data_IF_325247716622
#
_entry.id   IF_325247716622
#
_cell.length_a   1.000
_cell.length_b   1.000
_cell.length_c   1.000
_cell.angle_alpha   90.00
_cell.angle_beta   90.00
_cell.angle_gamma   90.00
#
_symmetry.space_group_name_H-M   'P 1'
#
loop_
_entity.id
_entity.type
_entity.pdbx_description
1 polymer ?
2 water ?
#
# COMPACT_ATOMS: atom_id res chain seq x y z
N UNK A 10 -4.70 -17.90 -2.40
CA UNK A 10 -5.45 -18.36 -1.23
C UNK A 10 -6.72 -17.53 -1.07
N UNK A 11 -6.68 -16.29 -1.51
CA UNK A 11 -7.81 -15.37 -1.36
C UNK A 11 -8.73 -15.43 -2.56
N UNK A 12 -10.00 -15.05 -2.36
CA UNK A 12 -10.99 -15.05 -3.44
C UNK A 12 -11.08 -13.69 -4.10
N UNK A 13 -10.28 -13.47 -5.14
CA UNK A 13 -10.25 -12.20 -5.86
C UNK A 13 -11.33 -12.14 -6.94
N UNK A 14 -11.95 -13.28 -7.23
CA UNK A 14 -12.92 -13.38 -8.31
C UNK A 14 -14.09 -12.41 -8.19
N UNK A 15 -14.30 -11.87 -6.99
CA UNK A 15 -15.47 -11.03 -6.75
C UNK A 15 -15.23 -9.55 -7.01
N UNK A 16 -13.96 -9.15 -7.06
CA UNK A 16 -13.63 -7.72 -7.13
C UNK A 16 -13.42 -7.21 -8.55
N UNK A 17 -13.37 -5.88 -8.68
CA UNK A 17 -13.25 -5.23 -9.97
C UNK A 17 -11.90 -5.45 -10.63
N UNK A 18 -11.91 -5.39 -11.96
CA UNK A 18 -10.69 -5.47 -12.74
C UNK A 18 -9.71 -4.40 -12.27
N UNK A 19 -10.24 -3.21 -12.00
CA UNK A 19 -9.40 -2.08 -11.60
C UNK A 19 -8.61 -2.38 -10.33
N UNK A 20 -9.21 -3.16 -9.43
CA UNK A 20 -8.56 -3.49 -8.18
C UNK A 20 -7.41 -4.47 -8.44
N UNK A 21 -7.59 -5.35 -9.41
CA UNK A 21 -6.55 -6.31 -9.76
C UNK A 21 -5.31 -5.57 -10.24
N UNK A 22 -5.49 -4.65 -11.17
CA UNK A 22 -4.36 -3.90 -11.71
C UNK A 22 -3.74 -3.04 -10.63
N UNK A 23 -4.56 -2.58 -9.68
CA UNK A 23 -4.06 -1.83 -8.54
C UNK A 23 -3.12 -2.69 -7.72
N UNK A 24 -3.53 -3.94 -7.48
CA UNK A 24 -2.72 -4.88 -6.73
C UNK A 24 -1.43 -5.24 -7.47
N UNK A 25 -1.51 -5.26 -8.80
CA UNK A 25 -0.35 -5.67 -9.61
C UNK A 25 0.65 -4.53 -9.79
N UNK A 26 0.15 -3.32 -10.03
CA UNK A 26 1.02 -2.21 -10.38
C UNK A 26 1.23 -1.21 -9.25
N UNK A 27 0.29 -1.14 -8.31
CA UNK A 27 0.21 0.00 -7.40
C UNK A 27 -0.10 -0.38 -5.96
N UNK A 28 0.41 -1.53 -5.51
CA UNK A 28 0.14 -1.97 -4.14
C UNK A 28 0.95 -1.18 -3.10
N UNK A 29 1.97 -0.46 -3.54
CA UNK A 29 2.71 0.42 -2.67
C UNK A 29 3.72 -0.27 -1.77
N UNK A 30 3.97 -1.54 -2.04
CA UNK A 30 4.95 -2.30 -1.28
C UNK A 30 6.31 -1.63 -1.29
N UNK A 31 6.69 -1.12 -2.46
CA UNK A 31 7.95 -0.41 -2.62
C UNK A 31 8.09 0.76 -1.65
N UNK A 32 7.02 1.53 -1.49
CA UNK A 32 7.06 2.68 -0.57
C UNK A 32 7.21 2.20 0.87
N UNK A 33 6.40 1.22 1.26
CA UNK A 33 6.49 0.65 2.60
C UNK A 33 7.86 0.02 2.83
N UNK A 34 8.48 -0.47 1.76
CA UNK A 34 9.83 -1.02 1.88
C UNK A 34 10.77 0.08 2.33
N UNK A 35 10.69 1.24 1.68
CA UNK A 35 11.56 2.36 2.01
C UNK A 35 11.32 2.82 3.44
N UNK A 36 10.06 2.96 3.83
CA UNK A 36 9.74 3.39 5.19
C UNK A 36 10.25 2.38 6.22
N UNK A 37 10.18 1.09 5.88
CA UNK A 37 10.68 0.06 6.78
C UNK A 37 12.17 0.24 6.99
N UNK A 38 12.90 0.47 5.91
CA UNK A 38 14.34 0.69 5.97
C UNK A 38 14.67 1.90 6.85
N UNK A 39 13.97 2.99 6.62
CA UNK A 39 14.17 4.20 7.41
C UNK A 39 13.97 3.92 8.90
N UNK A 40 12.93 3.16 9.21
CA UNK A 40 12.61 2.84 10.61
C UNK A 40 13.67 1.91 11.20
N UNK A 41 14.07 0.89 10.47
CA UNK A 41 15.11 -0.02 10.93
C UNK A 41 16.37 0.77 11.29
N UNK A 42 16.81 1.63 10.37
CA UNK A 42 17.99 2.44 10.61
C UNK A 42 17.82 3.32 11.85
N UNK A 43 16.62 3.86 12.04
CA UNK A 43 16.37 4.74 13.17
C UNK A 43 16.27 3.98 14.49
N UNK A 44 16.13 2.66 14.41
CA UNK A 44 16.17 1.82 15.60
C UNK A 44 17.54 1.18 15.78
N UNK A 45 18.56 1.78 15.16
CA UNK A 45 19.95 1.38 15.36
C UNK A 45 20.33 0.08 14.63
N UNK A 46 19.58 -0.27 13.59
CA UNK A 46 19.99 -1.36 12.71
C UNK A 46 20.81 -0.80 11.56
N UNK A 47 21.84 -1.52 11.15
CA UNK A 47 22.66 -1.13 10.01
C UNK A 47 22.61 -2.23 8.97
N UNK A 48 22.70 -1.87 7.70
CA UNK A 48 22.68 -2.86 6.63
C UNK A 48 24.07 -3.09 6.07
N UNK A 49 24.55 -4.32 6.18
CA UNK A 49 25.87 -4.69 5.68
C UNK A 49 25.74 -5.09 4.22
N UNK A 50 26.35 -4.29 3.34
CA UNK A 50 26.18 -4.46 1.90
C UNK A 50 26.63 -5.84 1.43
N UNK A 51 27.82 -6.24 1.82
CA UNK A 51 28.39 -7.51 1.37
C UNK A 51 27.69 -8.74 1.97
N UNK A 52 27.51 -8.75 3.29
CA UNK A 52 26.79 -9.82 3.96
C UNK A 52 25.31 -9.81 3.56
N UNK A 53 24.86 -8.69 3.02
CA UNK A 53 23.47 -8.54 2.58
C UNK A 53 22.51 -8.87 3.70
N UNK A 54 22.66 -8.19 4.84
CA UNK A 54 21.89 -8.51 6.03
C UNK A 54 21.81 -7.30 6.94
N UNK A 55 20.70 -7.18 7.69
CA UNK A 55 20.58 -6.12 8.66
C UNK A 55 21.23 -6.59 9.96
N UNK A 56 21.94 -5.68 10.62
CA UNK A 56 22.71 -6.01 11.80
C UNK A 56 22.43 -5.01 12.92
N UNK A 57 22.51 -5.46 14.16
CA UNK A 57 22.43 -4.57 15.29
C UNK A 57 23.18 -5.15 16.50
N UNK A 58 23.66 -4.26 17.36
CA UNK A 58 24.41 -4.68 18.54
C UNK A 58 23.53 -5.53 19.44
N UNK A 59 24.11 -6.63 19.93
CA UNK A 59 23.45 -7.43 20.95
C UNK A 59 23.57 -6.69 22.27
N UNK A 60 22.46 -6.55 23.00
CA UNK A 60 22.51 -5.81 24.27
C UNK A 60 23.39 -6.54 25.30
N UNK A 61 24.18 -5.78 26.04
CA UNK A 61 25.07 -6.35 27.03
C UNK A 61 26.30 -6.98 26.43
N UNK A 62 26.56 -6.70 25.14
CA UNK A 62 27.71 -7.26 24.46
C UNK A 62 28.59 -6.15 23.88
N UNK A 63 29.62 -5.78 24.63
CA UNK A 63 30.59 -4.80 24.15
C UNK A 63 31.59 -5.48 23.21
N UNK A 64 32.09 -4.73 22.22
CA UNK A 64 33.02 -5.29 21.24
C UNK A 64 34.33 -5.80 21.88
N UNK A 65 34.81 -6.94 21.38
CA UNK A 65 36.06 -7.51 21.83
C UNK A 65 37.24 -6.69 21.33
N UNK A 66 37.28 -6.48 20.02
CA UNK A 66 38.31 -5.65 19.40
C UNK A 66 37.65 -4.38 18.87
N UNK A 67 38.35 -3.26 18.99
CA UNK A 67 37.83 -1.99 18.50
C UNK A 67 38.94 -1.12 17.95
N UNK A 68 38.86 -0.82 16.66
CA UNK A 68 39.80 0.09 16.01
C UNK A 68 39.00 1.15 15.27
N UNK A 69 39.69 2.10 14.67
CA UNK A 69 39.03 3.22 14.01
C UNK A 69 38.36 2.84 12.69
N UNK A 70 38.66 1.64 12.19
CA UNK A 70 38.11 1.20 10.92
C UNK A 70 37.26 -0.06 11.03
N UNK A 71 37.23 -0.67 12.21
CA UNK A 71 36.45 -1.88 12.40
C UNK A 71 36.38 -2.28 13.87
N UNK A 72 35.55 -3.27 14.15
CA UNK A 72 35.47 -3.85 15.49
C UNK A 72 35.04 -5.30 15.39
N UNK A 73 35.25 -6.05 16.47
CA UNK A 73 34.81 -7.43 16.52
C UNK A 73 33.99 -7.62 17.78
N UNK A 74 32.93 -8.40 17.67
CA UNK A 74 32.03 -8.63 18.79
C UNK A 74 30.87 -9.49 18.33
N UNK A 75 29.84 -9.57 19.17
CA UNK A 75 28.66 -10.34 18.84
C UNK A 75 27.51 -9.40 18.50
N UNK A 76 26.85 -9.65 17.38
CA UNK A 76 25.76 -8.81 16.92
C UNK A 76 24.57 -9.67 16.52
N UNK A 77 23.39 -9.05 16.47
CA UNK A 77 22.21 -9.71 15.95
C UNK A 77 22.17 -9.57 14.45
N UNK A 78 21.83 -10.65 13.77
CA UNK A 78 21.67 -10.67 12.33
C UNK A 78 20.26 -11.14 12.06
N UNK A 79 19.54 -10.48 11.16
CA UNK A 79 18.24 -11.01 10.79
C UNK A 79 18.38 -11.96 9.62
N UNK A 80 18.17 -13.25 9.90
CA UNK A 80 18.26 -14.28 8.87
C UNK A 80 16.95 -14.33 8.12
N UNK A 81 16.93 -13.77 6.91
CA UNK A 81 15.70 -13.65 6.14
C UNK A 81 15.32 -14.98 5.50
N UNK A 82 16.22 -15.94 5.55
CA UNK A 82 15.93 -17.28 5.03
C UNK A 82 15.18 -18.10 6.08
N UNK A 83 15.67 -18.04 7.32
CA UNK A 83 15.01 -18.73 8.43
C UNK A 83 14.08 -17.80 9.18
N UNK A 84 14.04 -16.54 8.74
CA UNK A 84 13.15 -15.55 9.31
C UNK A 84 13.24 -15.50 10.84
N UNK A 85 14.43 -15.21 11.34
CA UNK A 85 14.62 -15.08 12.77
C UNK A 85 15.90 -14.29 13.07
N UNK A 86 15.90 -13.61 14.22
CA UNK A 86 17.05 -12.86 14.68
C UNK A 86 18.08 -13.83 15.24
N UNK A 87 19.30 -13.76 14.75
CA UNK A 87 20.36 -14.71 15.11
C UNK A 87 21.61 -14.00 15.61
N UNK A 88 22.19 -14.51 16.69
CA UNK A 88 23.40 -13.94 17.25
C UNK A 88 24.63 -14.56 16.59
N UNK A 89 25.60 -13.72 16.26
CA UNK A 89 26.81 -14.17 15.59
C UNK A 89 27.99 -13.27 15.96
N UNK A 90 29.13 -13.89 16.22
CA UNK A 90 30.37 -13.14 16.39
C UNK A 90 30.87 -12.79 15.00
N UNK A 91 31.36 -11.57 14.81
CA UNK A 91 31.60 -11.08 13.46
C UNK A 91 32.64 -9.97 13.44
N UNK A 92 33.43 -9.94 12.37
CA UNK A 92 34.38 -8.86 12.15
C UNK A 92 33.70 -7.77 11.35
N UNK A 93 33.41 -6.64 11.99
CA UNK A 93 32.57 -5.61 11.40
C UNK A 93 33.39 -4.40 10.92
N UNK A 94 33.49 -4.24 9.62
CA UNK A 94 34.19 -3.12 9.02
C UNK A 94 33.18 -2.00 8.72
N UNK A 95 33.33 -0.88 9.42
CA UNK A 95 32.33 0.19 9.36
C UNK A 95 31.95 0.62 7.95
N UNK A 96 32.94 0.77 7.08
CA UNK A 96 32.67 1.30 5.74
C UNK A 96 31.88 0.32 4.86
N UNK A 97 31.58 -0.86 5.41
CA UNK A 97 30.72 -1.82 4.71
C UNK A 97 29.25 -1.66 5.09
N UNK A 98 28.96 -0.73 5.99
CA UNK A 98 27.60 -0.46 6.42
C UNK A 98 27.01 0.70 5.64
N UNK A 99 25.82 0.51 5.08
CA UNK A 99 25.17 1.55 4.28
C UNK A 99 24.73 2.72 5.15
N UNK A 100 24.72 3.90 4.55
CA UNK A 100 24.30 5.12 5.24
C UNK A 100 22.78 5.13 5.37
N UNK A 101 22.27 6.08 6.15
CA UNK A 101 20.84 6.15 6.39
C UNK A 101 20.08 6.17 5.07
N UNK A 102 19.01 5.37 4.98
CA UNK A 102 18.18 5.31 3.77
C UNK A 102 17.75 6.68 3.29
N UNK A 103 17.72 6.86 1.97
CA UNK A 103 17.28 8.10 1.35
C UNK A 103 16.51 7.78 0.08
N UNK A 104 15.92 8.80 -0.53
CA UNK A 104 15.14 8.60 -1.74
C UNK A 104 16.02 8.17 -2.91
N UNK A 105 15.56 7.16 -3.67
CA UNK A 105 16.31 6.67 -4.85
C UNK A 105 16.23 7.63 -6.03
N UNK B 1 12.08 15.43 2.57
CA UNK B 1 12.40 14.07 3.00
C UNK B 1 13.15 14.10 4.34
N UNK B 2 14.09 13.17 4.52
CA UNK B 2 14.95 13.14 5.70
C UNK B 2 14.18 13.08 7.00
N UNK B 3 14.19 14.19 7.77
CA UNK B 3 13.45 14.26 9.03
C UNK B 3 11.95 14.14 8.82
N UNK B 4 11.47 14.49 7.63
CA UNK B 4 10.06 14.38 7.30
C UNK B 4 9.69 12.92 7.06
N UNK B 5 10.53 12.22 6.31
CA UNK B 5 10.30 10.82 6.03
C UNK B 5 10.51 10.02 7.31
N UNK B 6 11.47 10.44 8.13
CA UNK B 6 11.65 9.84 9.45
C UNK B 6 10.33 9.91 10.21
N UNK B 7 9.65 11.06 10.14
CA UNK B 7 8.40 11.26 10.84
C UNK B 7 7.28 10.41 10.27
N UNK B 8 7.21 10.34 8.94
CA UNK B 8 6.21 9.51 8.29
C UNK B 8 6.39 8.05 8.68
N UNK B 9 7.63 7.57 8.63
CA UNK B 9 7.95 6.19 8.99
C UNK B 9 7.63 5.95 10.47
N UNK B 10 7.88 6.96 11.30
CA UNK B 10 7.62 6.85 12.73
C UNK B 10 6.12 6.74 13.01
N UNK B 11 5.33 7.57 12.33
CA UNK B 11 3.89 7.55 12.54
C UNK B 11 3.31 6.23 12.09
N UNK B 12 3.80 5.73 10.97
CA UNK B 12 3.27 4.49 10.38
C UNK B 12 3.72 3.24 11.12
N UNK B 13 4.99 3.19 11.49
CA UNK B 13 5.59 1.95 11.98
C UNK B 13 6.10 2.05 13.42
N UNK B 14 6.05 3.25 13.99
CA UNK B 14 6.60 3.48 15.31
C UNK B 14 6.10 2.53 16.37
N UNK B 15 4.83 2.15 16.28
CA UNK B 15 4.21 1.35 17.33
C UNK B 15 4.42 -0.15 17.13
N UNK B 16 4.86 -0.54 15.93
CA UNK B 16 5.02 -1.95 15.62
C UNK B 16 6.43 -2.47 15.90
N UNK B 17 6.58 -3.79 15.93
CA UNK B 17 7.83 -4.42 16.28
C UNK B 17 8.67 -4.76 15.06
N UNK B 18 9.93 -5.10 15.32
CA UNK B 18 10.91 -5.38 14.27
C UNK B 18 10.41 -6.36 13.21
N UNK B 19 9.55 -7.29 13.62
CA UNK B 19 9.09 -8.33 12.71
C UNK B 19 8.31 -7.76 11.53
N UNK B 20 7.51 -6.72 11.78
CA UNK B 20 6.77 -6.07 10.71
C UNK B 20 7.75 -5.35 9.78
N UNK B 21 8.73 -4.69 10.37
CA UNK B 21 9.73 -3.97 9.59
C UNK B 21 10.40 -4.88 8.57
N UNK B 22 10.81 -6.07 8.99
CA UNK B 22 11.46 -6.99 8.08
C UNK B 22 10.46 -7.54 7.08
N UNK B 23 9.25 -7.83 7.54
CA UNK B 23 8.20 -8.28 6.65
C UNK B 23 8.06 -7.30 5.50
N UNK B 24 8.17 -6.02 5.81
CA UNK B 24 8.02 -4.97 4.81
C UNK B 24 9.28 -4.79 3.96
N UNK B 25 10.46 -4.82 4.60
CA UNK B 25 11.69 -4.63 3.86
C UNK B 25 11.85 -5.69 2.77
N UNK B 26 11.42 -6.91 3.05
CA UNK B 26 11.55 -7.99 2.08
C UNK B 26 10.28 -8.14 1.26
N UNK B 27 9.42 -7.12 1.34
CA UNK B 27 8.23 -6.99 0.49
C UNK B 27 7.42 -8.28 0.40
N UNK B 28 7.20 -8.93 1.54
CA UNK B 28 6.43 -10.15 1.57
C UNK B 28 4.98 -9.93 1.17
N UNK B 29 4.42 -8.80 1.60
CA UNK B 29 3.04 -8.47 1.25
C UNK B 29 2.90 -8.15 -0.22
N UNK B 30 3.62 -7.14 -0.67
CA UNK B 30 3.51 -6.65 -2.04
C UNK B 30 3.75 -7.70 -3.10
N UNK B 31 4.80 -8.50 -2.93
CA UNK B 31 5.16 -9.50 -3.92
C UNK B 31 4.06 -10.54 -4.10
N UNK B 32 3.45 -10.95 -2.99
CA UNK B 32 2.37 -11.94 -3.06
C UNK B 32 1.13 -11.34 -3.71
N UNK B 33 0.72 -10.17 -3.25
CA UNK B 33 -0.44 -9.51 -3.84
C UNK B 33 -0.27 -9.44 -5.35
N UNK B 34 0.90 -8.99 -5.79
CA UNK B 34 1.19 -8.88 -7.21
C UNK B 34 1.01 -10.23 -7.90
N UNK B 35 1.38 -11.30 -7.20
CA UNK B 35 1.24 -12.64 -7.73
C UNK B 35 -0.23 -13.06 -7.81
N UNK B 36 -0.94 -12.91 -6.70
CA UNK B 36 -2.36 -13.24 -6.66
C UNK B 36 -3.14 -12.47 -7.72
N UNK B 37 -2.78 -11.20 -7.93
CA UNK B 37 -3.43 -10.39 -8.94
C UNK B 37 -3.18 -10.98 -10.31
N UNK B 38 -1.94 -11.39 -10.56
CA UNK B 38 -1.57 -12.01 -11.82
C UNK B 38 -2.42 -13.25 -12.07
N UNK B 39 -2.51 -14.11 -11.06
CA UNK B 39 -3.31 -15.32 -11.15
C UNK B 39 -4.76 -15.02 -11.55
N UNK B 40 -5.38 -14.07 -10.85
CA UNK B 40 -6.76 -13.70 -11.14
C UNK B 40 -6.88 -13.10 -12.53
N UNK B 41 -5.98 -12.18 -12.86
CA UNK B 41 -5.97 -11.59 -14.19
C UNK B 41 -5.93 -12.68 -15.24
N UNK B 42 -5.09 -13.69 -15.00
CA UNK B 42 -4.97 -14.80 -15.93
C UNK B 42 -6.27 -15.57 -16.00
N UNK B 43 -6.91 -15.77 -14.84
CA UNK B 43 -8.19 -16.45 -14.79
C UNK B 43 -9.24 -15.72 -15.62
N UNK B 44 -9.09 -14.41 -15.74
CA UNK B 44 -10.04 -13.60 -16.51
C UNK B 44 -9.54 -13.35 -17.93
N UNK B 45 -8.78 -14.29 -18.46
CA UNK B 45 -8.38 -14.29 -19.87
C UNK B 45 -7.42 -13.15 -20.24
N UNK B 46 -6.73 -12.59 -19.25
CA UNK B 46 -5.65 -11.65 -19.53
C UNK B 46 -4.34 -12.42 -19.68
N UNK B 47 -3.60 -12.12 -20.74
CA UNK B 47 -2.27 -12.69 -20.95
C UNK B 47 -1.22 -11.58 -20.87
N UNK B 48 -0.05 -11.88 -20.32
CA UNK B 48 1.01 -10.90 -20.22
C UNK B 48 1.99 -11.04 -21.39
N UNK B 49 2.10 -9.99 -22.20
CA UNK B 49 2.98 -9.99 -23.34
C UNK B 49 4.39 -9.59 -22.90
N UNK B 50 5.38 -10.40 -23.26
CA UNK B 50 6.76 -10.20 -22.78
C UNK B 50 7.43 -8.97 -23.40
N UNK B 51 7.36 -8.85 -24.72
CA UNK B 51 7.96 -7.71 -25.40
C UNK B 51 7.17 -6.42 -25.16
N UNK B 52 5.90 -6.42 -25.52
CA UNK B 52 5.03 -5.28 -25.26
C UNK B 52 5.00 -4.92 -23.78
N UNK B 53 5.29 -5.91 -22.93
CA UNK B 53 5.31 -5.72 -21.49
C UNK B 53 4.03 -5.05 -20.97
N UNK B 54 2.90 -5.65 -21.31
CA UNK B 54 1.61 -5.20 -20.79
C UNK B 54 0.67 -6.38 -20.72
N UNK B 55 -0.40 -6.23 -19.95
CA UNK B 55 -1.47 -7.22 -19.94
C UNK B 55 -2.40 -6.95 -21.11
N UNK B 56 -2.76 -8.01 -21.83
CA UNK B 56 -3.66 -7.87 -22.96
C UNK B 56 -4.71 -8.98 -22.93
N UNK B 57 -5.82 -8.74 -23.63
CA UNK B 57 -6.89 -9.71 -23.69
C UNK B 57 -7.71 -9.45 -24.95
N UNK B 58 -8.25 -10.50 -25.53
CA UNK B 58 -9.10 -10.37 -26.70
C UNK B 58 -10.28 -9.50 -26.35
N UNK B 59 -10.62 -8.57 -27.23
CA UNK B 59 -11.82 -7.77 -27.05
C UNK B 59 -13.02 -8.69 -27.07
N UNK B 60 -13.78 -8.74 -25.97
CA UNK B 60 -14.91 -9.69 -25.91
C UNK B 60 -15.91 -9.44 -27.03
N UNK B 61 -16.36 -10.51 -27.67
CA UNK B 61 -17.30 -10.40 -28.77
C UNK B 61 -16.59 -10.25 -30.11
N UNK B 62 -15.35 -10.73 -30.17
CA UNK B 62 -14.58 -10.66 -31.42
C UNK B 62 -13.57 -11.78 -31.49
N UNK B 63 -13.78 -12.72 -32.42
CA UNK B 63 -12.85 -13.80 -32.65
C UNK B 63 -11.72 -13.31 -33.57
N UNK B 64 -10.53 -13.91 -33.45
CA UNK B 64 -9.38 -13.54 -34.27
C UNK B 64 -9.64 -13.67 -35.76
N UNK B 65 -9.38 -12.60 -36.52
CA UNK B 65 -9.56 -12.62 -37.96
C UNK B 65 -8.77 -13.78 -38.57
N UNK B 66 -7.51 -13.91 -38.18
CA UNK B 66 -6.66 -14.99 -38.65
C UNK B 66 -6.07 -15.72 -37.45
N UNK B 67 -5.96 -17.04 -37.54
CA UNK B 67 -5.41 -17.82 -36.44
C UNK B 67 -4.66 -19.05 -36.93
N UNK B 68 -3.58 -19.39 -36.23
CA UNK B 68 -2.79 -20.58 -36.53
C UNK B 68 -2.33 -21.21 -35.21
N UNK B 69 -1.27 -22.02 -35.28
CA UNK B 69 -0.73 -22.65 -34.09
C UNK B 69 0.41 -21.86 -33.45
N UNK B 70 0.81 -20.76 -34.09
CA UNK B 70 1.93 -19.97 -33.60
C UNK B 70 1.56 -18.50 -33.36
N UNK B 71 0.46 -18.05 -33.93
CA UNK B 71 0.07 -16.65 -33.82
C UNK B 71 -1.41 -16.46 -34.13
N UNK B 72 -1.86 -15.20 -34.05
CA UNK B 72 -3.23 -14.84 -34.41
C UNK B 72 -3.36 -13.33 -34.54
N UNK B 73 -4.17 -12.88 -35.48
CA UNK B 73 -4.45 -11.45 -35.64
C UNK B 73 -5.84 -11.16 -35.10
N UNK B 74 -6.03 -9.94 -34.60
CA UNK B 74 -7.32 -9.55 -34.05
C UNK B 74 -7.21 -8.32 -33.16
N UNK B 75 -8.35 -7.92 -32.59
CA UNK B 75 -8.40 -6.75 -31.73
C UNK B 75 -8.31 -7.13 -30.26
N UNK B 76 -7.37 -6.51 -29.55
CA UNK B 76 -7.16 -6.81 -28.14
C UNK B 76 -7.13 -5.52 -27.31
N UNK B 77 -7.57 -5.61 -26.07
CA UNK B 77 -7.43 -4.51 -25.13
C UNK B 77 -6.04 -4.57 -24.49
N UNK B 78 -5.40 -3.42 -24.38
CA UNK B 78 -4.10 -3.29 -23.73
C UNK B 78 -4.26 -2.42 -22.50
N UNK B 79 -3.76 -2.87 -21.36
CA UNK B 79 -3.83 -2.05 -20.15
C UNK B 79 -2.66 -1.07 -20.08
N UNK B 80 -3.01 0.21 -20.01
CA UNK B 80 -2.03 1.28 -19.89
C UNK B 80 -1.95 1.72 -18.43
N UNK B 81 -0.93 1.25 -17.72
CA UNK B 81 -0.80 1.53 -16.30
C UNK B 81 -0.44 2.99 -16.02
N UNK B 82 0.14 3.66 -17.02
CA UNK B 82 0.53 5.05 -16.86
C UNK B 82 -0.68 5.98 -16.78
N UNK B 83 -1.70 5.69 -17.58
CA UNK B 83 -2.92 6.50 -17.58
C UNK B 83 -4.11 5.75 -16.98
N UNK B 84 -3.85 4.56 -16.44
CA UNK B 84 -4.86 3.78 -15.75
C UNK B 84 -6.11 3.60 -16.61
N UNK B 85 -5.93 3.04 -17.79
CA UNK B 85 -7.04 2.84 -18.72
C UNK B 85 -6.81 1.62 -19.60
N UNK B 86 -7.85 1.24 -20.32
CA UNK B 86 -7.81 0.09 -21.20
C UNK B 86 -8.06 0.57 -22.63
N UNK B 87 -7.14 0.27 -23.53
CA UNK B 87 -7.24 0.73 -24.92
C UNK B 87 -7.21 -0.45 -25.88
N UNK B 88 -8.03 -0.39 -26.92
CA UNK B 88 -8.11 -1.47 -27.89
C UNK B 88 -7.22 -1.18 -29.11
N UNK B 89 -6.58 -2.22 -29.63
CA UNK B 89 -5.68 -2.08 -30.77
C UNK B 89 -5.63 -3.38 -31.56
N UNK B 90 -5.76 -3.28 -32.89
CA UNK B 90 -5.53 -4.44 -33.75
C UNK B 90 -4.06 -4.80 -33.62
N UNK B 91 -3.79 -6.09 -33.42
CA UNK B 91 -2.45 -6.51 -33.02
C UNK B 91 -2.10 -7.90 -33.56
N UNK B 92 -0.81 -8.08 -33.84
CA UNK B 92 -0.28 -9.36 -34.30
C UNK B 92 0.24 -10.12 -33.08
N UNK B 93 -0.54 -11.09 -32.61
CA UNK B 93 -0.22 -11.79 -31.37
C UNK B 93 0.47 -13.13 -31.62
N UNK B 94 1.69 -13.25 -31.12
CA UNK B 94 2.47 -14.48 -31.23
C UNK B 94 2.48 -15.19 -29.89
N UNK B 95 1.92 -16.39 -29.84
CA UNK B 95 1.69 -17.10 -28.58
C UNK B 95 2.94 -17.25 -27.72
N UNK B 96 4.10 -17.43 -28.35
CA UNK B 96 5.34 -17.67 -27.62
C UNK B 96 5.78 -16.43 -26.85
N UNK B 97 5.13 -15.30 -27.10
CA UNK B 97 5.47 -14.05 -26.41
C UNK B 97 4.56 -13.82 -25.20
N UNK B 98 3.92 -14.87 -24.72
CA UNK B 98 3.02 -14.76 -23.58
C UNK B 98 3.52 -15.59 -22.40
N UNK B 99 3.52 -14.99 -21.22
CA UNK B 99 3.91 -15.69 -20.01
C UNK B 99 2.95 -16.84 -19.74
N UNK B 100 3.44 -17.86 -19.06
CA UNK B 100 2.61 -19.00 -18.69
C UNK B 100 1.80 -18.66 -17.44
N UNK B 101 0.77 -19.46 -17.17
CA UNK B 101 -0.08 -19.24 -16.02
C UNK B 101 0.76 -19.03 -14.77
N UNK B 102 0.53 -17.91 -14.06
CA UNK B 102 1.29 -17.62 -12.84
C UNK B 102 1.25 -18.76 -11.82
N UNK B 103 2.35 -18.96 -11.11
CA UNK B 103 2.45 -20.01 -10.10
C UNK B 103 2.43 -21.40 -10.73
N UNK C 2 10.27 17.66 0.69
CA UNK C 2 9.55 18.90 0.92
C UNK C 2 8.73 18.86 2.20
N UNK C 3 7.96 19.92 2.46
CA UNK C 3 7.13 20.04 3.68
C UNK C 3 6.01 18.99 3.74
N UNK C 4 5.62 18.45 2.59
CA UNK C 4 4.53 17.49 2.54
C UNK C 4 4.94 16.20 1.81
N UNK C 5 6.16 15.72 2.07
CA UNK C 5 6.67 14.52 1.41
C UNK C 5 6.61 14.68 -0.11
N UNK C 6 6.92 15.89 -0.58
CA UNK C 6 6.83 16.20 -2.00
C UNK C 6 7.80 15.38 -2.84
N UNK C 7 9.02 15.22 -2.32
CA UNK C 7 10.04 14.47 -3.05
C UNK C 7 9.59 13.03 -3.27
N UNK C 8 9.07 12.41 -2.23
CA UNK C 8 8.64 11.02 -2.31
C UNK C 8 7.49 10.84 -3.29
N UNK C 9 6.56 11.81 -3.30
CA UNK C 9 5.41 11.75 -4.19
C UNK C 9 5.86 11.83 -5.65
N UNK C 10 6.79 12.72 -5.93
CA UNK C 10 7.26 12.93 -7.31
C UNK C 10 8.00 11.71 -7.84
N UNK C 11 8.82 11.11 -7.00
CA UNK C 11 9.61 9.96 -7.41
C UNK C 11 8.74 8.72 -7.60
N UNK C 12 7.74 8.57 -6.74
CA UNK C 12 6.85 7.42 -6.80
C UNK C 12 5.80 7.55 -7.91
N UNK C 13 5.16 8.71 -7.99
CA UNK C 13 4.02 8.89 -8.88
C UNK C 13 4.29 9.85 -10.06
N UNK C 14 5.48 10.41 -10.10
CA UNK C 14 5.80 11.43 -11.10
C UNK C 14 5.57 10.98 -12.53
N UNK C 15 5.81 9.70 -12.79
CA UNK C 15 5.75 9.16 -14.16
C UNK C 15 4.32 8.90 -14.63
N UNK C 16 3.38 8.81 -13.70
CA UNK C 16 2.02 8.43 -14.05
C UNK C 16 1.15 9.64 -14.41
N UNK C 17 0.20 9.41 -15.32
CA UNK C 17 -0.73 10.44 -15.73
C UNK C 17 -1.68 10.80 -14.60
N UNK C 18 -2.34 11.94 -14.73
CA UNK C 18 -3.22 12.46 -13.69
C UNK C 18 -4.40 11.53 -13.40
N UNK C 19 -4.82 10.75 -14.41
CA UNK C 19 -5.96 9.85 -14.22
C UNK C 19 -5.67 8.82 -13.15
N UNK C 20 -4.42 8.38 -13.05
CA UNK C 20 -4.02 7.50 -11.98
C UNK C 20 -4.10 8.24 -10.66
N UNK C 21 -3.63 9.48 -10.65
CA UNK C 21 -3.62 10.27 -9.42
C UNK C 21 -5.03 10.41 -8.84
N UNK C 22 -6.00 10.71 -9.70
CA UNK C 22 -7.37 10.89 -9.26
C UNK C 22 -7.97 9.56 -8.81
N UNK C 23 -7.65 8.49 -9.51
CA UNK C 23 -8.09 7.16 -9.10
C UNK C 23 -7.65 6.91 -7.66
N UNK C 24 -6.36 7.14 -7.39
CA UNK C 24 -5.83 6.94 -6.07
C UNK C 24 -6.51 7.87 -5.07
N UNK C 25 -6.64 9.13 -5.42
CA UNK C 25 -7.21 10.11 -4.50
C UNK C 25 -8.63 9.72 -4.07
N UNK C 26 -9.40 9.18 -5.00
CA UNK C 26 -10.81 8.85 -4.72
C UNK C 26 -11.07 7.38 -4.41
N UNK C 27 -10.04 6.54 -4.48
CA UNK C 27 -10.22 5.11 -4.26
C UNK C 27 -10.42 4.75 -2.79
N UNK C 28 -9.69 5.44 -1.91
CA UNK C 28 -9.62 5.04 -0.51
C UNK C 28 -9.14 3.60 -0.42
N UNK C 29 -8.05 3.30 -1.12
CA UNK C 29 -7.50 1.96 -1.19
C UNK C 29 -7.21 1.36 0.18
N UNK C 30 -6.74 2.20 1.10
CA UNK C 30 -6.49 1.76 2.46
C UNK C 30 -7.73 1.15 3.07
N UNK C 31 -8.86 1.85 2.97
CA UNK C 31 -10.12 1.36 3.50
C UNK C 31 -10.60 0.12 2.73
N UNK C 32 -10.48 0.18 1.41
CA UNK C 32 -10.94 -0.93 0.57
C UNK C 32 -10.24 -2.23 0.94
N UNK C 33 -8.92 -2.16 1.06
CA UNK C 33 -8.13 -3.36 1.33
C UNK C 33 -8.31 -3.84 2.77
N UNK C 34 -8.48 -2.91 3.70
CA UNK C 34 -8.73 -3.28 5.09
C UNK C 34 -10.04 -4.05 5.20
N UNK C 35 -11.06 -3.61 4.48
CA UNK C 35 -12.35 -4.27 4.52
C UNK C 35 -12.26 -5.67 3.88
N UNK C 36 -11.53 -5.76 2.78
CA UNK C 36 -11.34 -7.03 2.09
C UNK C 36 -10.71 -8.05 3.05
N UNK C 37 -9.70 -7.60 3.80
CA UNK C 37 -9.02 -8.46 4.75
C UNK C 37 -9.97 -8.87 5.88
N UNK C 38 -10.81 -7.96 6.34
CA UNK C 38 -11.73 -8.24 7.42
C UNK C 38 -12.75 -9.30 7.02
N UNK C 39 -13.25 -9.21 5.80
CA UNK C 39 -14.23 -10.17 5.31
C UNK C 39 -13.62 -11.56 5.25
N UNK C 40 -12.40 -11.64 4.73
CA UNK C 40 -11.68 -12.91 4.65
C UNK C 40 -11.43 -13.48 6.03
N UNK C 41 -10.84 -12.68 6.91
CA UNK C 41 -10.55 -13.10 8.27
C UNK C 41 -11.81 -13.64 8.95
N UNK C 42 -12.92 -12.94 8.78
CA UNK C 42 -14.16 -13.39 9.40
C UNK C 42 -14.59 -14.72 8.80
N UNK C 43 -14.40 -14.86 7.49
CA UNK C 43 -14.76 -16.09 6.79
C UNK C 43 -13.88 -17.27 7.18
N UNK C 44 -12.70 -16.97 7.73
CA UNK C 44 -11.80 -18.03 8.19
C UNK C 44 -11.88 -18.15 9.70
N UNK C 45 -13.03 -17.77 10.26
CA UNK C 45 -13.35 -18.01 11.67
C UNK C 45 -12.51 -17.18 12.63
N UNK C 46 -11.94 -16.08 12.14
CA UNK C 46 -11.39 -15.07 13.03
C UNK C 46 -12.51 -14.12 13.44
N UNK C 47 -12.40 -13.56 14.63
CA UNK C 47 -13.38 -12.59 15.12
C UNK C 47 -12.66 -11.41 15.74
N UNK C 48 -13.17 -10.20 15.50
CA UNK C 48 -12.56 -9.00 16.04
C UNK C 48 -13.19 -8.66 17.38
N UNK C 49 -12.35 -8.57 18.41
CA UNK C 49 -12.80 -8.27 19.75
C UNK C 49 -12.83 -6.76 19.97
N UNK C 50 -14.00 -6.24 20.34
CA UNK C 50 -14.24 -4.80 20.39
C UNK C 50 -13.39 -4.08 21.43
N UNK C 51 -13.27 -4.67 22.61
CA UNK C 51 -12.50 -4.07 23.69
C UNK C 51 -11.00 -4.41 23.66
N UNK C 52 -10.67 -5.68 23.49
CA UNK C 52 -9.28 -6.09 23.28
C UNK C 52 -8.69 -5.45 22.02
N UNK C 53 -9.56 -5.17 21.04
CA UNK C 53 -9.13 -4.52 19.79
C UNK C 53 -8.11 -5.39 19.04
N UNK C 54 -8.45 -6.67 18.86
CA UNK C 54 -7.58 -7.59 18.14
C UNK C 54 -8.42 -8.69 17.50
N UNK C 55 -7.86 -9.36 16.49
CA UNK C 55 -8.50 -10.51 15.88
C UNK C 55 -8.20 -11.76 16.71
N UNK C 56 -9.18 -12.63 16.82
CA UNK C 56 -9.07 -13.82 17.64
C UNK C 56 -9.70 -15.03 16.95
N UNK C 57 -9.13 -16.20 17.17
CA UNK C 57 -9.69 -17.43 16.60
C UNK C 57 -9.32 -18.63 17.46
N UNK C 58 -10.19 -19.64 17.46
CA UNK C 58 -9.94 -20.85 18.22
C UNK C 58 -8.66 -21.51 17.73
N UNK C 59 -7.88 -22.03 18.68
CA UNK C 59 -6.71 -22.82 18.34
C UNK C 59 -7.20 -24.12 17.70
N UNK C 60 -6.60 -24.51 16.57
CA UNK C 60 -7.07 -25.68 15.82
C UNK C 60 -7.08 -26.94 16.68
N UNK C 61 -8.17 -27.71 16.59
CA UNK C 61 -8.31 -28.93 17.36
C UNK C 61 -8.16 -28.71 18.84
N UNK C 62 -8.88 -27.72 19.37
CA UNK C 62 -8.85 -27.44 20.80
C UNK C 62 -10.17 -26.83 21.24
N UNK C 63 -11.02 -27.66 21.85
CA UNK C 63 -12.34 -27.24 22.28
C UNK C 63 -12.27 -26.36 23.51
N UNK C 64 -13.28 -25.51 23.71
CA UNK C 64 -13.35 -24.68 24.92
C UNK C 64 -13.60 -25.52 26.17
N UNK C 65 -12.96 -25.14 27.28
CA UNK C 65 -13.13 -25.85 28.54
C UNK C 65 -14.50 -25.55 29.13
N UNK C 66 -15.10 -24.46 28.70
CA UNK C 66 -16.42 -24.06 29.17
C UNK C 66 -17.15 -23.28 28.09
N UNK C 67 -18.39 -23.65 27.82
CA UNK C 67 -19.17 -22.97 26.80
C UNK C 67 -20.61 -22.71 27.25
N UNK C 68 -21.05 -21.48 27.05
CA UNK C 68 -22.44 -21.11 27.28
C UNK C 68 -22.93 -20.37 26.05
N UNK C 69 -24.14 -19.81 26.12
CA UNK C 69 -24.71 -19.08 25.00
C UNK C 69 -24.17 -17.65 24.92
N UNK C 70 -23.57 -17.17 26.02
CA UNK C 70 -23.12 -15.79 26.08
C UNK C 70 -21.60 -15.67 26.11
N UNK C 71 -20.91 -16.79 26.34
CA UNK C 71 -19.46 -16.77 26.37
C UNK C 71 -18.88 -18.18 26.35
N UNK C 72 -17.61 -18.27 25.95
CA UNK C 72 -16.87 -19.51 26.01
C UNK C 72 -15.46 -19.23 26.51
N UNK C 73 -14.92 -20.15 27.29
CA UNK C 73 -13.57 -20.03 27.80
C UNK C 73 -12.72 -21.14 27.21
N UNK C 74 -11.46 -20.82 26.92
CA UNK C 74 -10.57 -21.78 26.31
C UNK C 74 -9.27 -21.14 25.87
N UNK C 75 -8.59 -21.79 24.94
CA UNK C 75 -7.33 -21.29 24.42
C UNK C 75 -7.52 -20.86 22.97
N UNK C 76 -7.05 -19.66 22.66
CA UNK C 76 -7.28 -19.07 21.35
C UNK C 76 -6.02 -18.41 20.83
N UNK C 77 -5.94 -18.27 19.52
CA UNK C 77 -4.92 -17.46 18.90
C UNK C 77 -5.46 -16.05 18.73
N UNK C 78 -4.66 -15.06 19.09
CA UNK C 78 -4.96 -13.69 18.73
C UNK C 78 -3.74 -13.13 18.01
N UNK C 79 -3.99 -12.25 17.05
CA UNK C 79 -2.88 -11.65 16.33
C UNK C 79 -2.39 -10.43 17.09
N UNK C 80 -1.21 -10.57 17.69
CA UNK C 80 -0.56 -9.49 18.40
C UNK C 80 0.07 -8.57 17.38
N UNK C 81 -0.73 -7.67 16.81
CA UNK C 81 -0.29 -6.86 15.69
C UNK C 81 0.98 -6.09 16.03
N UNK C 82 1.12 -5.68 17.27
CA UNK C 82 2.29 -4.91 17.69
C UNK C 82 3.58 -5.72 17.55
N UNK C 83 3.56 -6.97 18.01
CA UNK C 83 4.71 -7.86 17.86
C UNK C 83 4.66 -8.62 16.53
N UNK C 84 3.60 -8.39 15.77
CA UNK C 84 3.42 -9.00 14.47
C UNK C 84 3.58 -10.53 14.48
N UNK C 85 2.69 -11.21 15.18
CA UNK C 85 2.68 -12.67 15.19
C UNK C 85 1.47 -13.18 15.95
N UNK C 86 1.00 -14.37 15.57
CA UNK C 86 -0.04 -15.05 16.33
C UNK C 86 0.47 -15.35 17.73
N UNK C 87 -0.44 -15.38 18.69
CA UNK C 87 -0.09 -15.66 20.08
C UNK C 87 -1.22 -16.41 20.76
N UNK C 88 -0.94 -17.62 21.22
CA UNK C 88 -1.93 -18.42 21.92
C UNK C 88 -2.06 -17.95 23.36
N UNK C 89 -3.29 -17.86 23.84
CA UNK C 89 -3.55 -17.43 25.21
C UNK C 89 -4.92 -17.93 25.67
N UNK C 90 -5.11 -18.02 26.97
CA UNK C 90 -6.41 -18.35 27.52
C UNK C 90 -7.28 -17.10 27.53
N UNK C 91 -8.47 -17.21 26.95
CA UNK C 91 -9.42 -16.10 26.90
C UNK C 91 -10.73 -16.49 27.55
N UNK C 92 -11.43 -15.48 28.09
CA UNK C 92 -12.85 -15.59 28.41
C UNK C 92 -13.57 -14.75 27.37
N UNK C 93 -14.19 -15.42 26.40
CA UNK C 93 -14.72 -14.74 25.22
C UNK C 93 -16.22 -14.55 25.27
N UNK C 94 -16.66 -13.30 25.40
CA UNK C 94 -18.08 -12.98 25.34
C UNK C 94 -18.48 -12.67 23.90
N UNK C 95 -19.52 -13.33 23.43
CA UNK C 95 -19.94 -13.19 22.02
C UNK C 95 -20.39 -11.77 21.69
N UNK C 96 -20.92 -11.06 22.66
CA UNK C 96 -21.42 -9.71 22.43
C UNK C 96 -20.27 -8.70 22.39
N UNK C 97 -19.05 -9.16 22.63
CA UNK C 97 -17.88 -8.30 22.52
C UNK C 97 -17.18 -8.51 21.18
N UNK C 98 -17.80 -9.30 20.31
CA UNK C 98 -17.22 -9.59 19.00
C UNK C 98 -18.02 -8.92 17.90
N UNK C 99 -17.32 -8.41 16.89
CA UNK C 99 -17.96 -7.79 15.74
C UNK C 99 -18.67 -8.85 14.92
N UNK C 100 -19.74 -8.46 14.23
CA UNK C 100 -20.43 -9.36 13.33
C UNK C 100 -19.84 -9.26 11.93
N UNK C 101 -20.16 -10.22 11.06
CA UNK C 101 -19.68 -10.20 9.68
C UNK C 101 -19.63 -8.76 9.18
N UNK C 102 -18.41 -8.25 8.92
CA UNK C 102 -18.23 -6.83 8.61
C UNK C 102 -18.49 -6.49 7.15
N UNK C 103 -19.64 -5.89 6.89
CA UNK C 103 -19.91 -5.28 5.59
C UNK C 103 -19.73 -3.78 5.71
N UNK C 104 -19.79 -3.28 6.94
CA UNK C 104 -19.80 -1.84 7.19
C UNK C 104 -18.45 -1.31 7.68
N UNK C 105 -18.23 0.01 7.51
CA UNK C 105 -17.00 0.69 7.95
C UNK C 105 -16.69 0.47 9.42
N UNK C 106 -15.40 0.36 9.75
CA UNK C 106 -14.97 0.08 11.12
C UNK C 106 -15.50 1.12 12.10
N UNK C 107 -15.81 0.65 13.31
CA UNK C 107 -16.18 1.53 14.40
C UNK C 107 -14.92 2.24 14.90
N UNK C 108 -15.06 3.52 15.23
CA UNK C 108 -13.91 4.30 15.69
C UNK C 108 -14.11 4.77 17.13
N UNK C 109 -13.24 4.30 18.01
CA UNK C 109 -13.24 4.75 19.40
C UNK C 109 -12.33 5.96 19.54
N UNK C 110 -12.91 7.11 19.88
CA UNK C 110 -12.14 8.33 19.98
C UNK C 110 -11.22 8.31 21.18
N UNK C 111 -9.94 8.61 20.93
CA UNK C 111 -8.95 8.73 21.99
C UNK C 111 -8.28 10.11 21.90
N UNK C 112 -7.74 10.59 23.04
CA UNK C 112 -7.03 11.88 23.04
C UNK C 112 -5.82 11.87 22.10
N UNK C 113 -5.48 13.02 21.54
CA UNK C 113 -4.34 13.13 20.64
C UNK C 113 -3.04 12.96 21.40
N UNK D 18 -3.07 -15.99 5.53
CA UNK D 18 -3.30 -15.50 6.89
C UNK D 18 -2.41 -14.30 7.18
N UNK D 19 -1.10 -14.53 7.26
CA UNK D 19 -0.17 -13.44 7.47
C UNK D 19 -0.41 -12.30 6.46
N UNK D 20 -0.67 -12.67 5.22
CA UNK D 20 -0.98 -11.70 4.18
C UNK D 20 -2.22 -10.90 4.57
N UNK D 21 -3.20 -11.59 5.15
CA UNK D 21 -4.45 -10.94 5.54
C UNK D 21 -4.25 -9.88 6.61
N UNK D 22 -3.38 -10.16 7.58
CA UNK D 22 -3.10 -9.18 8.62
C UNK D 22 -2.26 -8.03 8.07
N UNK D 23 -1.54 -8.30 6.98
CA UNK D 23 -0.81 -7.25 6.28
C UNK D 23 -1.80 -6.33 5.57
N UNK D 24 -2.81 -6.92 4.95
CA UNK D 24 -3.83 -6.15 4.27
C UNK D 24 -4.67 -5.33 5.24
N UNK D 25 -4.81 -5.83 6.47
CA UNK D 25 -5.65 -5.16 7.46
C UNK D 25 -4.93 -4.01 8.17
N UNK D 26 -3.67 -4.24 8.55
CA UNK D 26 -2.95 -3.28 9.39
C UNK D 26 -1.98 -2.38 8.63
N UNK D 27 -1.47 -2.83 7.49
CA UNK D 27 -0.42 -2.10 6.79
C UNK D 27 -0.43 -2.37 5.30
N UNK D 28 -1.55 -2.05 4.64
CA UNK D 28 -1.69 -2.35 3.22
C UNK D 28 -1.06 -1.29 2.32
N UNK D 29 -0.68 -0.15 2.90
CA UNK D 29 0.02 0.88 2.18
C UNK D 29 -0.88 1.75 1.31
N UNK D 30 -2.18 1.49 1.35
CA UNK D 30 -3.12 2.24 0.52
C UNK D 30 -3.29 3.68 0.96
N UNK D 31 -3.32 3.89 2.28
CA UNK D 31 -3.45 5.23 2.84
C UNK D 31 -2.30 6.13 2.42
N UNK D 32 -1.08 5.61 2.48
CA UNK D 32 0.11 6.40 2.15
C UNK D 32 0.12 6.75 0.67
N UNK D 33 -0.19 5.76 -0.16
CA UNK D 33 -0.18 5.93 -1.59
C UNK D 33 -1.23 6.97 -2.01
N UNK D 34 -2.36 6.96 -1.32
CA UNK D 34 -3.44 7.91 -1.57
C UNK D 34 -2.99 9.33 -1.19
N UNK D 35 -2.33 9.44 -0.04
CA UNK D 35 -1.85 10.73 0.43
C UNK D 35 -0.80 11.30 -0.52
N UNK D 36 0.02 10.42 -1.10
CA UNK D 36 1.03 10.84 -2.05
C UNK D 36 0.38 11.32 -3.35
N UNK D 37 -0.78 10.77 -3.68
CA UNK D 37 -1.52 11.16 -4.87
C UNK D 37 -2.04 12.59 -4.73
N UNK D 38 -2.54 12.90 -3.54
CA UNK D 38 -3.06 14.24 -3.26
C UNK D 38 -1.96 15.28 -3.41
N UNK D 39 -0.77 14.96 -2.90
CA UNK D 39 0.36 15.86 -2.98
C UNK D 39 0.83 16.04 -4.41
N UNK D 40 0.83 14.94 -5.17
CA UNK D 40 1.30 15.00 -6.55
C UNK D 40 0.35 15.84 -7.41
N UNK D 41 -0.94 15.79 -7.11
CA UNK D 41 -1.90 16.64 -7.80
C UNK D 41 -1.60 18.11 -7.52
N UNK D 42 -1.40 18.41 -6.23
CA UNK D 42 -1.13 19.79 -5.83
C UNK D 42 0.14 20.32 -6.47
N UNK D 43 1.13 19.45 -6.64
CA UNK D 43 2.41 19.85 -7.23
C UNK D 43 2.33 19.93 -8.74
N UNK D 44 1.25 19.41 -9.31
CA UNK D 44 1.00 19.57 -10.74
C UNK D 44 0.03 20.72 -10.98
N UNK D 45 -0.02 21.64 -10.03
CA UNK D 45 -0.79 22.89 -10.16
C UNK D 45 -2.30 22.72 -10.02
N UNK D 46 -2.75 21.57 -9.53
CA UNK D 46 -4.15 21.42 -9.15
C UNK D 46 -4.36 22.02 -7.76
N UNK D 47 -5.53 22.62 -7.54
CA UNK D 47 -5.86 23.16 -6.23
C UNK D 47 -7.28 22.76 -5.85
N UNK D 48 -7.51 22.61 -4.55
CA UNK D 48 -8.80 22.13 -4.07
C UNK D 48 -9.68 23.29 -3.65
N UNK D 49 -10.85 23.37 -4.28
CA UNK D 49 -11.79 24.44 -4.00
C UNK D 49 -12.69 24.05 -2.83
N UNK D 50 -12.69 24.87 -1.77
CA UNK D 50 -13.41 24.56 -0.55
C UNK D 50 -14.91 24.41 -0.77
N UNK D 51 -15.54 25.43 -1.35
CA UNK D 51 -16.98 25.41 -1.60
C UNK D 51 -17.40 24.34 -2.61
N UNK D 52 -16.69 24.29 -3.75
CA UNK D 52 -17.04 23.36 -4.82
C UNK D 52 -16.65 21.93 -4.49
N UNK D 53 -15.72 21.77 -3.54
CA UNK D 53 -15.27 20.45 -3.12
C UNK D 53 -14.75 19.64 -4.29
N UNK D 54 -13.83 20.22 -5.06
CA UNK D 54 -13.26 19.56 -6.22
C UNK D 54 -11.89 20.15 -6.55
N UNK D 55 -11.07 19.38 -7.24
CA UNK D 55 -9.77 19.87 -7.67
C UNK D 55 -9.95 20.64 -8.96
N UNK D 56 -9.27 21.78 -9.08
CA UNK D 56 -9.32 22.57 -10.31
C UNK D 56 -7.93 23.05 -10.71
N UNK D 57 -7.74 23.24 -12.01
CA UNK D 57 -6.48 23.75 -12.54
C UNK D 57 -6.76 24.59 -13.78
N UNK D 58 -5.77 25.36 -14.22
CA UNK D 58 -5.93 26.22 -15.38
C UNK D 58 -6.01 25.40 -16.68
N UNK D 59 -6.95 25.77 -17.55
CA UNK D 59 -7.07 25.12 -18.85
C UNK D 59 -6.15 25.78 -19.86
N UNK D 60 -5.44 24.98 -20.67
CA UNK D 60 -4.42 25.48 -21.60
C UNK D 60 -4.97 26.34 -22.73
N UNK D 61 -4.13 27.21 -23.27
CA UNK D 61 -4.52 28.10 -24.34
C UNK D 61 -5.56 29.11 -23.91
N UNK D 62 -5.63 29.38 -22.61
CA UNK D 62 -6.60 30.32 -22.08
C UNK D 62 -6.09 31.03 -20.83
N UNK D 63 -5.99 32.35 -20.91
CA UNK D 63 -5.59 33.17 -19.77
C UNK D 63 -6.84 33.78 -19.12
N UNK D 64 -6.73 34.13 -17.83
CA UNK D 64 -7.85 34.76 -17.14
C UNK D 64 -8.25 36.07 -17.81
N UNK D 65 -9.56 36.32 -17.90
CA UNK D 65 -10.08 37.52 -18.53
C UNK D 65 -10.11 38.68 -17.53
N UNK D 66 -10.05 38.36 -16.25
CA UNK D 66 -10.06 39.37 -15.20
C UNK D 66 -9.14 38.93 -14.06
N UNK D 67 -8.24 39.82 -13.67
CA UNK D 67 -7.30 39.54 -12.59
C UNK D 67 -7.36 40.63 -11.52
N UNK D 68 -7.89 40.26 -10.36
CA UNK D 68 -7.98 41.16 -9.21
C UNK D 68 -7.20 40.54 -8.05
N UNK D 69 -6.85 41.36 -7.06
CA UNK D 69 -6.10 40.88 -5.91
C UNK D 69 -6.75 39.67 -5.24
N UNK D 70 -8.04 39.78 -4.94
CA UNK D 70 -8.75 38.73 -4.22
C UNK D 70 -9.39 37.66 -5.13
N UNK D 71 -9.34 37.86 -6.44
CA UNK D 71 -9.99 36.91 -7.35
C UNK D 71 -9.61 37.12 -8.80
N UNK D 72 -9.95 36.15 -9.63
CA UNK D 72 -9.79 36.26 -11.07
C UNK D 72 -10.96 35.56 -11.75
N UNK D 73 -11.10 35.77 -13.05
CA UNK D 73 -12.12 35.07 -13.83
C UNK D 73 -11.49 34.50 -15.09
N UNK D 74 -11.65 33.20 -15.29
CA UNK D 74 -11.11 32.53 -16.45
C UNK D 74 -11.75 31.17 -16.62
N UNK D 75 -11.13 30.32 -17.43
CA UNK D 75 -11.62 28.97 -17.64
C UNK D 75 -10.66 27.97 -16.98
N UNK D 76 -11.23 27.04 -16.20
CA UNK D 76 -10.44 26.04 -15.49
C UNK D 76 -11.04 24.66 -15.68
N UNK D 77 -10.23 23.63 -15.45
CA UNK D 77 -10.73 22.27 -15.44
C UNK D 77 -11.27 21.93 -14.06
N UNK D 78 -12.43 21.30 -14.03
CA UNK D 78 -13.03 20.82 -12.80
C UNK D 78 -13.14 19.31 -12.90
N UNK D 79 -12.35 18.57 -12.12
CA UNK D 79 -12.44 17.12 -12.17
C UNK D 79 -13.70 16.62 -11.50
N UNK D 80 -14.54 15.95 -12.29
CA UNK D 80 -15.82 15.46 -11.84
C UNK D 80 -15.70 13.99 -11.44
N UNK D 81 -15.65 13.72 -10.14
CA UNK D 81 -15.47 12.36 -9.66
C UNK D 81 -16.74 11.53 -9.84
N UNK D 82 -17.89 12.19 -9.81
CA UNK D 82 -19.17 11.51 -9.97
C UNK D 82 -19.26 10.82 -11.33
N UNK D 83 -18.98 11.57 -12.39
CA UNK D 83 -19.04 11.05 -13.74
C UNK D 83 -17.66 10.73 -14.28
N UNK D 84 -16.65 10.86 -13.43
CA UNK D 84 -15.28 10.57 -13.81
C UNK D 84 -14.93 11.25 -15.12
N UNK D 85 -14.80 12.57 -15.08
CA UNK D 85 -14.49 13.35 -16.28
C UNK D 85 -13.85 14.67 -15.93
N UNK D 86 -13.19 15.27 -16.92
CA UNK D 86 -12.53 16.55 -16.77
C UNK D 86 -13.37 17.59 -17.52
N UNK D 87 -13.80 18.65 -16.83
CA UNK D 87 -14.71 19.62 -17.44
C UNK D 87 -14.15 21.05 -17.43
N UNK D 88 -13.88 21.56 -18.63
CA UNK D 88 -13.51 22.97 -18.80
C UNK D 88 -14.73 23.83 -18.49
N UNK D 89 -14.53 24.90 -17.72
CA UNK D 89 -15.64 25.69 -17.21
C UNK D 89 -15.22 27.12 -16.88
N UNK D 90 -15.95 28.09 -17.42
CA UNK D 90 -15.70 29.49 -17.10
C UNK D 90 -16.18 29.76 -15.67
N UNK D 91 -15.33 30.38 -14.87
CA UNK D 91 -15.56 30.42 -13.43
C UNK D 91 -14.95 31.65 -12.76
N UNK D 92 -15.66 32.18 -11.78
CA UNK D 92 -15.16 33.27 -10.96
C UNK D 92 -14.38 32.69 -9.78
N UNK D 93 -13.06 32.78 -9.85
CA UNK D 93 -12.19 32.11 -8.88
C UNK D 93 -11.73 33.03 -7.75
N UNK D 94 -12.34 32.87 -6.59
CA UNK D 94 -11.93 33.59 -5.40
C UNK D 94 -10.80 32.85 -4.69
N UNK D 95 -9.65 33.52 -4.57
CA UNK D 95 -8.43 32.87 -4.08
C UNK D 95 -8.57 32.28 -2.68
N UNK D 96 -9.31 32.94 -1.80
CA UNK D 96 -9.46 32.45 -0.43
C UNK D 96 -10.37 31.23 -0.36
N UNK D 97 -10.77 30.71 -1.52
CA UNK D 97 -11.53 29.48 -1.59
C UNK D 97 -10.65 28.31 -2.05
N UNK D 98 -9.40 28.62 -2.39
CA UNK D 98 -8.43 27.59 -2.73
C UNK D 98 -7.49 27.35 -1.56
N UNK D 99 -7.24 26.08 -1.24
CA UNK D 99 -6.34 25.74 -0.15
C UNK D 99 -4.89 25.89 -0.60
N UNK D 100 -4.09 26.51 0.26
CA UNK D 100 -2.69 26.78 -0.04
C UNK D 100 -1.82 25.53 0.02
N UNK D 101 -2.39 24.45 0.55
CA UNK D 101 -1.67 23.19 0.67
C UNK D 101 -2.51 22.07 0.07
N UNK D 102 -1.90 20.92 -0.23
CA UNK D 102 -2.67 19.81 -0.79
C UNK D 102 -3.83 19.39 0.12
N UNK D 103 -4.99 19.12 -0.47
CA UNK D 103 -6.14 18.68 0.29
C UNK D 103 -6.07 17.17 0.49
N UNK D 104 -6.09 16.75 1.76
CA UNK D 104 -6.00 15.33 2.08
C UNK D 104 -7.40 14.74 2.10
N UNK D 105 -7.59 13.61 1.40
CA UNK D 105 -8.92 13.02 1.28
C UNK D 105 -9.48 12.59 2.63
N UNK D 106 -10.79 12.37 2.67
CA UNK D 106 -11.43 11.91 3.88
C UNK D 106 -11.65 10.40 3.78
N UNK D 107 -11.34 9.69 4.86
CA UNK D 107 -11.48 8.24 4.89
C UNK D 107 -12.37 7.84 6.06
N UNK D 108 -12.70 6.56 6.13
CA UNK D 108 -13.54 6.03 7.20
C UNK D 108 -13.11 6.60 8.55
N UNK D 109 -11.89 6.30 8.97
CA UNK D 109 -11.37 6.77 10.24
C UNK D 109 -10.24 7.78 10.02
N UNK D 110 -9.92 8.54 11.06
CA UNK D 110 -8.80 9.47 10.98
C UNK D 110 -7.49 8.70 10.88
N UNK D 111 -6.57 9.23 10.07
CA UNK D 111 -5.27 8.63 9.90
C UNK D 111 -4.17 9.60 10.33
N UNK D 112 -3.42 9.24 11.39
CA UNK D 112 -2.35 10.12 11.91
C UNK D 112 -1.24 10.34 10.88
N UNK D 113 -1.21 9.54 9.83
CA UNK D 113 -0.23 9.69 8.76
C UNK D 113 -0.41 11.03 8.04
N UNK D 114 -1.63 11.57 8.09
CA UNK D 114 -1.93 12.85 7.45
C UNK D 114 -1.05 13.98 7.99
N UNK D 115 -0.66 13.85 9.25
CA UNK D 115 0.19 14.84 9.90
C UNK D 115 1.51 15.05 9.15
N UNK D 116 1.91 14.05 8.36
CA UNK D 116 3.16 14.11 7.62
C UNK D 116 2.98 14.75 6.24
N UNK D 117 1.74 14.95 5.84
CA UNK D 117 1.45 15.54 4.53
C UNK D 117 0.75 16.88 4.68
#
# INVERSE_FOLDING_TARGET
QGPHMDKLAAIKLGRYGEDLLFYLYYMNGGDVLQLLAAVELFNRDWRYHKEERVWITRAPGMEPTMKTNTYERGTYYFFDCLNWRKVAKEFHLEYDKLEERPHLPSTFNYNPAQQAF
QGPHMDKLAAIKLGRYGEDLLFYLYYMNGGDVLQLLAAVELFNRDWRYHKEERVWITRAPGMEPTMKTNTYERGTYYFFDCLNWRKVAKEFHLEYDKLEERPHLPSTFNYNPAQQAF
QGPHMDKLAAIKLGRYGEDLLFYLYYMNGGDVLQLLAAVELFNRDWRYHKEERVWITRAPGMEPTMKTNTYERGTYYFFDCLNWRKVAKEFHLEYDKLEERPHLPSTFNYNPAQQAF
QGPHMDKLAAIKLGRYGEDLLFYLYYMNGGDVLQLLAAVELFNRDWRYHKEERVWITRAPGMEPTMKTNTYERGTYYFFDCLNWRKVAKEFHLEYDKLEERPHLPSTFNYNPAQQAF
#
